data_IF_412831425272
#
_entry.id   IF_412831425272
#
_cell.length_a   1.000
_cell.length_b   1.000
_cell.length_c   1.000
_cell.angle_alpha   90.00
_cell.angle_beta   90.00
_cell.angle_gamma   90.00
#
_symmetry.space_group_name_H-M   'P 1'
#
loop_
_entity.id
_entity.type
_entity.pdbx_description
1 polymer ?
#
# COMPACT_ATOMS: atom_id res chain seq x y z
N UNK A 1 -59.33 4.66 4.72
CA UNK A 1 -58.72 6.05 4.71
C UNK A 1 -57.41 5.54 5.60
N UNK A 2 -56.15 4.98 4.90
CA UNK A 2 -55.24 4.61 6.19
C UNK A 2 -54.16 5.06 5.43
N UNK A 3 -53.25 5.82 6.04
CA UNK A 3 -51.65 7.08 5.23
C UNK A 3 -50.79 6.35 6.37
N UNK A 4 -49.86 5.21 5.82
CA UNK A 4 -48.74 5.00 6.84
C UNK A 4 -47.77 4.76 5.98
N UNK A 5 -46.71 5.69 5.28
CA UNK A 5 -45.47 5.64 4.86
C UNK A 5 -44.67 6.71 5.76
N UNK A 6 -44.33 5.80 6.40
CA UNK A 6 -42.96 5.95 6.97
C UNK A 6 -41.31 6.78 6.95
N UNK A 7 -41.54 7.31 7.83
CA UNK A 7 -40.39 8.05 8.33
C UNK A 7 -38.87 7.40 8.04
N UNK A 8 -38.13 7.38 7.16
CA UNK A 8 -36.78 7.39 7.12
C UNK A 8 -35.72 7.60 5.92
N UNK A 9 -35.51 9.26 5.70
CA UNK A 9 -34.79 9.46 5.53
C UNK A 9 -33.48 10.02 5.89
N UNK A 10 -32.68 9.33 6.55
CA UNK A 10 -31.72 9.85 7.04
C UNK A 10 -30.21 9.49 6.53
N UNK A 11 -30.69 9.25 5.11
CA UNK A 11 -29.51 9.15 4.26
C UNK A 11 -28.49 10.44 3.54
N UNK A 12 -27.95 11.01 4.49
CA UNK A 12 -27.16 12.03 4.77
C UNK A 12 -26.18 12.13 5.66
N UNK A 13 -25.29 11.05 5.76
CA UNK A 13 -24.20 11.66 6.15
C UNK A 13 -23.17 11.19 4.96
N UNK A 14 -22.82 11.99 4.19
CA UNK A 14 -22.24 12.94 4.22
C UNK A 14 -20.75 12.78 5.56
N UNK A 15 -20.49 11.91 5.58
CA UNK A 15 -18.89 11.98 5.15
C UNK A 15 -18.61 11.82 4.54
N UNK A 16 -17.47 12.87 4.01
CA UNK A 16 -17.06 12.84 2.38
C UNK A 16 -15.50 11.65 3.18
N UNK A 17 -15.83 10.38 1.90
CA UNK A 17 -14.82 9.20 2.44
C UNK A 17 -13.58 10.07 1.43
N UNK A 18 -12.66 10.17 1.49
CA UNK A 18 -11.10 11.35 1.41
C UNK A 18 -10.64 10.27 0.25
N UNK A 19 -10.34 10.53 -0.70
CA UNK A 19 -10.09 9.31 -1.98
C UNK A 19 -9.04 8.73 -1.22
N UNK A 20 -8.87 7.89 -1.70
CA UNK A 20 -8.07 6.68 -1.47
C UNK A 20 -6.28 6.44 -1.24
N UNK A 21 -6.03 7.66 -0.27
CA UNK A 21 -4.44 8.26 0.16
C UNK A 21 -4.25 6.64 0.79
N UNK A 22 -5.42 6.06 1.83
CA UNK A 22 -4.77 5.65 2.46
C UNK A 22 -3.88 4.53 2.36
N UNK A 23 -4.21 3.71 1.46
CA UNK A 23 -3.05 2.53 0.15
C UNK A 23 -1.82 3.27 0.44
N UNK A 24 -1.45 4.15 -0.66
CA UNK A 24 -0.53 4.81 -0.60
C UNK A 24 0.53 5.29 0.49
N UNK A 25 -0.46 5.81 1.60
CA UNK A 25 0.40 5.82 2.90
C UNK A 25 0.95 4.49 3.74
N UNK A 26 0.26 3.60 3.43
CA UNK A 26 0.67 2.24 4.32
C UNK A 26 1.66 2.23 3.15
N UNK A 27 2.10 1.71 2.41
CA UNK A 27 2.88 1.36 1.15
C UNK A 27 4.55 1.98 1.99
N UNK A 28 4.38 3.37 1.54
CA UNK A 28 5.25 4.67 2.19
C UNK A 28 5.71 4.19 3.77
N UNK A 29 5.01 4.23 4.63
CA UNK A 29 5.28 3.40 6.02
C UNK A 29 5.93 2.14 5.91
N UNK A 30 5.56 1.01 5.31
CA UNK A 30 6.14 -0.04 5.35
C UNK A 30 7.31 -0.06 4.53
N UNK A 31 7.81 0.58 3.17
CA UNK A 31 9.09 0.70 2.89
C UNK A 31 9.12 1.40 4.08
N UNK A 32 9.65 2.73 4.28
CA UNK A 32 10.11 3.28 4.81
C UNK A 32 10.57 2.80 6.59
N UNK A 33 9.70 1.67 7.01
CA UNK A 33 10.05 0.93 8.77
C UNK A 33 11.10 -0.50 8.11
N UNK A 34 10.90 -0.50 6.76
CA UNK A 34 11.81 -1.70 6.22
C UNK A 34 13.10 -0.78 5.66
N UNK A 35 13.40 -0.29 5.27
CA UNK A 35 14.32 0.65 4.86
C UNK A 35 15.40 0.94 6.51
N UNK A 36 14.70 1.59 7.21
CA UNK A 36 15.41 2.12 8.99
C UNK A 36 15.46 0.63 9.39
N UNK A 37 14.85 -0.39 9.40
CA UNK A 37 15.56 -1.73 9.87
C UNK A 37 16.87 -1.93 9.35
N UNK A 38 16.78 -1.72 7.53
CA UNK A 38 17.84 -2.70 7.23
C UNK A 38 19.29 -1.21 7.41
N UNK A 39 19.04 -0.10 7.60
CA UNK A 39 20.15 1.06 8.03
C UNK A 39 20.32 0.64 9.41
N UNK A 40 19.54 0.21 10.18
CA UNK A 40 19.60 -0.28 11.51
C UNK A 40 20.70 -1.27 11.72
N UNK A 41 20.29 -2.31 11.00
CA UNK A 41 21.19 -3.44 11.17
C UNK A 41 22.64 -3.16 10.71
N UNK A 42 22.81 -2.44 9.27
CA UNK A 42 24.03 -1.77 8.66
C UNK A 42 24.86 -1.15 9.93
N UNK A 43 24.25 -0.03 10.42
CA UNK A 43 24.84 1.30 11.93
C UNK A 43 25.09 0.18 12.66
N UNK A 44 24.65 -0.91 13.26
CA UNK A 44 25.44 -1.55 14.10
C UNK A 44 26.67 -2.67 13.62
N UNK A 45 26.54 -3.02 12.47
CA UNK A 45 27.65 -3.78 12.44
C UNK A 45 28.93 -2.87 11.51
N UNK A 46 27.93 -1.69 11.18
CA UNK A 46 29.82 -0.47 11.04
C UNK A 46 30.17 -0.25 12.44
N UNK A 47 29.41 0.28 13.53
CA UNK A 47 29.67 0.48 14.89
C UNK A 47 30.67 -0.29 15.01
N UNK A 48 30.43 -2.01 14.78
CA UNK A 48 30.81 -3.12 16.08
C UNK A 48 32.39 -3.56 14.91
N UNK A 49 32.32 -3.18 13.59
CA UNK A 49 33.46 -3.65 13.71
C UNK A 49 34.51 -2.03 12.60
N UNK A 50 34.53 -0.99 13.23
CA UNK A 50 34.89 0.27 13.10
C UNK A 50 34.87 0.33 11.78
N UNK A 51 34.24 0.06 10.95
CA UNK A 51 34.50 0.41 9.78
C UNK A 51 33.68 1.34 9.14
N UNK A 52 34.28 1.72 8.01
CA UNK A 52 33.54 3.40 7.22
C UNK A 52 31.64 3.02 7.10
N UNK A 53 31.09 3.65 6.75
CA UNK A 53 29.68 3.54 7.06
C UNK A 53 29.06 2.31 5.27
N UNK A 54 30.01 1.39 5.03
CA UNK A 54 29.37 0.41 3.72
C UNK A 54 28.33 -0.17 3.78
N UNK A 55 28.06 -0.92 5.43
CA UNK A 55 27.30 -1.91 5.30
C UNK A 55 25.95 -0.92 5.67
N UNK A 56 25.86 0.02 5.95
CA UNK A 56 24.47 1.08 6.05
C UNK A 56 24.28 1.19 4.21
N UNK A 57 25.09 1.46 3.90
CA UNK A 57 25.01 2.02 2.15
C UNK A 57 24.54 0.43 1.38
N UNK A 58 25.33 -0.63 1.84
CA UNK A 58 25.10 -2.12 1.11
C UNK A 58 23.52 -2.43 1.31
N UNK A 59 23.11 -2.26 2.60
CA UNK A 59 21.80 -2.63 2.86
C UNK A 59 20.72 -2.03 3.13
N UNK A 60 21.21 -0.22 2.51
CA UNK A 60 20.20 0.83 2.47
C UNK A 60 19.85 0.09 0.50
N UNK A 61 20.86 -0.27 -0.41
CA UNK A 61 20.95 -0.87 -1.44
C UNK A 61 19.85 -1.86 -1.66
N UNK A 62 20.15 -3.23 -0.53
CA UNK A 62 19.24 -4.36 -0.60
C UNK A 62 17.75 -3.95 -0.20
N UNK A 63 17.58 -3.07 0.95
CA UNK A 63 16.41 -2.44 1.32
C UNK A 63 15.20 -1.95 0.07
N UNK A 64 16.30 -0.95 -0.71
CA UNK A 64 15.60 -0.36 -2.06
C UNK A 64 15.31 -0.95 -2.90
N UNK A 65 15.87 -2.02 -3.28
CA UNK A 65 16.26 -3.70 -4.57
C UNK A 65 14.77 -4.22 -3.96
N UNK A 66 14.11 -4.54 -2.46
CA UNK A 66 13.69 -5.20 -2.27
C UNK A 66 12.55 -3.99 -1.82
N UNK A 67 12.21 -3.41 -1.62
CA UNK A 67 10.65 -2.50 -2.14
C UNK A 67 10.67 -2.03 -3.14
N UNK A 68 11.71 -2.08 -4.25
CA UNK A 68 11.08 -1.79 -5.84
C UNK A 68 10.65 -3.20 -6.61
N UNK A 69 10.85 -4.77 -5.83
CA UNK A 69 10.88 -5.49 -6.22
C UNK A 69 9.17 -5.90 -6.07
N UNK A 70 8.98 -5.42 -4.38
CA UNK A 70 7.28 -5.46 -3.76
C UNK A 70 6.31 -4.94 -4.87
N UNK A 71 6.76 -3.39 -5.30
CA UNK A 71 6.17 -2.62 -5.85
C UNK A 71 5.69 -3.37 -7.09
N UNK A 72 7.02 -3.40 -7.89
CA UNK A 72 6.85 -4.44 -9.25
C UNK A 72 5.62 -5.48 -8.96
N UNK A 73 5.79 -6.49 -8.01
CA UNK A 73 4.78 -7.52 -7.79
C UNK A 73 3.29 -6.85 -7.64
N UNK A 74 3.43 -6.16 -6.80
CA UNK A 74 1.86 -5.38 -6.78
C UNK A 74 0.89 -4.66 -7.41
N UNK A 75 2.08 -4.22 -8.14
CA UNK A 75 1.48 -3.39 -9.68
C UNK A 75 1.04 -4.65 -10.51
N UNK A 76 1.86 -5.37 -10.82
CA UNK A 76 0.82 -6.62 -11.95
C UNK A 76 -0.12 -7.29 -11.06
N UNK A 77 -0.36 -7.63 -9.61
CA UNK A 77 -1.44 -8.39 -9.22
C UNK A 77 -2.50 -7.08 -9.39
N UNK A 78 -2.28 -5.68 -9.18
CA UNK A 78 -3.55 -4.88 -9.94
C UNK A 78 -4.01 -5.08 -11.09
N UNK A 79 -3.06 -5.47 -12.19
CA UNK A 79 -3.58 -5.40 -12.96
C UNK A 79 -4.12 -6.72 -13.90
N UNK A 80 -4.10 -7.61 -13.24
CA UNK A 80 -4.69 -9.14 -13.31
C UNK A 80 -5.95 -8.94 -12.50
N UNK A 81 -6.35 -8.03 -11.85
CA UNK A 81 -7.74 -7.47 -10.84
C UNK A 81 -8.72 -6.52 -11.83
N UNK A 82 -8.00 -5.92 -12.47
CA UNK A 82 -8.80 -5.17 -13.31
C UNK A 82 -9.12 -5.57 -15.20
N UNK A 83 -8.11 -6.49 -15.31
CA UNK A 83 -8.67 -7.55 -16.20
C UNK A 83 -9.63 -8.11 -15.44
N UNK A 84 -10.15 -8.87 -14.69
CA UNK A 84 -10.78 -9.94 -14.16
C UNK A 84 -12.14 -9.13 -14.04
N UNK A 85 -12.13 -8.02 -13.62
CA UNK A 85 -13.11 -6.90 -13.07
C UNK A 85 -13.63 -6.78 -14.79
N UNK A 86 -13.14 -6.13 -15.99
CA UNK A 86 -13.46 -6.45 -17.30
C UNK A 86 -14.23 -7.69 -17.49
N UNK A 87 -13.13 -8.53 -17.37
CA UNK A 87 -13.89 -10.05 -18.14
C UNK A 87 -15.12 -10.23 -17.29
N UNK A 88 -15.77 -9.83 -16.00
CA UNK A 88 -16.99 -10.39 -15.40
C UNK A 88 -17.92 -9.20 -15.88
N UNK A 89 -17.63 -8.05 -16.33
CA UNK A 89 -18.84 -6.81 -16.87
C UNK A 89 -19.06 -6.79 -18.36
N UNK A 90 -18.04 -7.54 -19.22
CA UNK A 90 -18.06 -7.78 -20.07
C UNK A 90 -19.27 -9.03 -20.44
N UNK A 91 -19.19 -9.98 -19.45
CA UNK A 91 -20.06 -11.00 -19.40
C UNK A 91 -21.60 -10.88 -19.47
N UNK A 92 -21.77 -9.83 -18.98
CA UNK A 92 -22.92 -9.12 -18.36
C UNK A 92 -24.04 -8.83 -20.07
N UNK A 93 -24.68 -9.89 -20.17
CA UNK A 93 -25.92 -9.74 -21.80
C UNK A 93 -26.80 -8.67 -21.23
N UNK A 94 -26.99 -7.51 -21.66
CA UNK A 94 -28.23 -6.71 -21.37
C UNK A 94 -29.41 -7.15 -21.69
#
# INVERSE_FOLDING_TARGET
MRTLIRGTSKRRAEGSVLPANDDTLGVGIESGVLLMLFAGIGYLIDRQLNTLPIFIIVFLVVGAVGVFAKLKVEYTARMDRLEDERRGRAGRPT
#
